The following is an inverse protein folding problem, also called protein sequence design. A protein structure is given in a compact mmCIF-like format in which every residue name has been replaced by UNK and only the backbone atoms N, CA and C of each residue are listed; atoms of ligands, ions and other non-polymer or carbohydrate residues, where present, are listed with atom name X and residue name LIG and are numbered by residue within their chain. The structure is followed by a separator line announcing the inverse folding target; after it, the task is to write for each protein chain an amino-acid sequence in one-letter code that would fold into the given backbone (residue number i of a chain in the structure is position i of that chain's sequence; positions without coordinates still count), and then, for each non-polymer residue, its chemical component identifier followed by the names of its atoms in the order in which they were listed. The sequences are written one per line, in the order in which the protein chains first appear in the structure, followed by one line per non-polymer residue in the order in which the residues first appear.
data_IF_239962696926
#
_entry.id   IF_239962696926
#
_cell.length_a   1.000
_cell.length_b   1.000
_cell.length_c   1.000
_cell.angle_alpha   90.00
_cell.angle_beta   90.00
_cell.angle_gamma   90.00
#
_symmetry.space_group_name_H-M   'P 1'
#
loop_
_entity.id
_entity.type
_entity.pdbx_description
1 polymer ?
#
# COMPACT_ATOMS: atom_id res chain seq x y z
N UNK A 1 -36.88 44.93 14.20
CA UNK A 1 -36.23 43.59 14.96
C UNK A 1 -36.79 42.41 14.39
N UNK A 2 -36.50 41.81 13.16
CA UNK A 2 -36.30 40.79 12.15
C UNK A 2 -35.45 39.22 13.21
N UNK A 3 -36.28 38.76 13.88
CA UNK A 3 -35.38 37.57 14.50
C UNK A 3 -34.73 36.98 12.76
N UNK A 4 -33.67 36.73 12.92
CA UNK A 4 -32.87 36.43 12.33
C UNK A 4 -32.92 34.93 12.25
N UNK A 5 -33.37 34.14 12.14
CA UNK A 5 -33.52 32.82 12.07
C UNK A 5 -32.33 32.40 11.12
N UNK A 6 -31.60 31.73 12.35
CA UNK A 6 -30.39 31.24 12.07
C UNK A 6 -30.40 29.75 10.82
N UNK A 7 -30.03 30.47 9.59
CA UNK A 7 -30.10 28.99 8.51
C UNK A 7 -30.04 27.37 8.88
N UNK A 8 -31.18 27.18 9.14
CA UNK A 8 -30.78 25.55 9.22
C UNK A 8 -29.96 24.67 8.60
N UNK A 9 -28.83 24.21 9.16
CA UNK A 9 -28.30 23.09 7.97
C UNK A 9 -28.56 22.29 7.54
N UNK A 10 -28.25 22.14 6.29
CA UNK A 10 -28.93 21.05 5.59
C UNK A 10 -28.21 20.00 5.36
N UNK A 11 -28.28 18.55 5.36
CA UNK A 11 -27.59 17.07 4.85
C UNK A 11 -27.23 17.58 3.58
N UNK A 12 -26.27 17.71 3.17
CA UNK A 12 -25.82 17.28 2.13
C UNK A 12 -25.95 15.88 1.28
N UNK A 13 -26.12 15.87 -0.03
CA UNK A 13 -26.07 14.65 -0.62
C UNK A 13 -26.09 13.67 0.05
N UNK A 14 -27.66 13.25 0.40
CA UNK A 14 -28.14 12.43 0.61
C UNK A 14 -28.24 11.23 0.35
N UNK A 15 -28.28 10.69 -0.52
CA UNK A 15 -28.36 9.81 -1.99
C UNK A 15 -26.94 9.02 -1.87
N UNK A 16 -25.82 10.03 -1.61
CA UNK A 16 -24.51 9.25 -1.90
C UNK A 16 -23.92 9.06 -0.51
N UNK A 17 -24.37 9.67 0.37
CA UNK A 17 -24.22 9.03 1.46
C UNK A 17 -24.96 7.77 1.91
N UNK A 18 -25.66 7.48 0.87
CA UNK A 18 -26.81 6.28 1.16
C UNK A 18 -26.07 5.47 0.16
N UNK A 19 -25.74 5.50 -1.00
CA UNK A 19 -24.71 4.49 -1.81
C UNK A 19 -23.71 4.22 -0.96
N UNK A 20 -22.55 5.14 -0.49
CA UNK A 20 -21.53 5.00 0.10
C UNK A 20 -21.59 4.14 1.47
N UNK A 21 -22.68 4.31 2.05
CA UNK A 21 -22.97 3.54 3.54
C UNK A 21 -23.08 2.10 3.16
N UNK A 22 -23.91 1.95 1.93
CA UNK A 22 -24.70 0.76 0.87
C UNK A 22 -23.29 0.02 0.97
N UNK A 23 -22.49 0.48 0.00
CA UNK A 23 -20.96 0.04 0.02
C UNK A 23 -20.20 -0.77 0.82
N UNK A 24 -19.87 0.23 1.88
CA UNK A 24 -19.07 0.35 3.16
C UNK A 24 -19.64 -1.33 3.81
N UNK A 25 -21.15 -0.91 4.02
CA UNK A 25 -21.96 -2.18 4.75
C UNK A 25 -21.53 -3.65 4.22
N UNK A 26 -21.48 -3.64 2.20
CA UNK A 26 -21.22 -4.83 1.53
C UNK A 26 -19.87 -5.15 1.37
N UNK A 27 -18.78 -4.02 1.61
CA UNK A 27 -17.95 -4.47 1.77
C UNK A 27 -17.31 -5.60 3.48
N UNK A 28 -17.93 -4.21 4.69
CA UNK A 28 -17.68 -4.99 5.69
C UNK A 28 -18.59 -6.41 5.56
N UNK A 29 -19.45 -7.06 5.07
CA UNK A 29 -20.38 -7.90 5.52
C UNK A 29 -19.17 -8.92 4.46
N UNK A 30 -18.15 -9.07 3.31
CA UNK A 30 -17.47 -9.80 2.57
C UNK A 30 -16.24 -9.53 3.62
N UNK A 31 -15.80 -8.55 4.35
CA UNK A 31 -14.63 -9.08 5.36
C UNK A 31 -15.23 -10.05 6.39
N UNK A 32 -16.28 -9.47 6.87
CA UNK A 32 -16.78 -10.55 8.03
C UNK A 32 -16.77 -12.13 7.44
N UNK A 33 -17.67 -12.12 6.60
CA UNK A 33 -17.26 -13.80 5.85
C UNK A 33 -15.92 -13.99 5.62
N UNK A 34 -14.97 -13.95 5.17
CA UNK A 34 -13.71 -14.00 4.78
C UNK A 34 -12.59 -14.05 6.24
N UNK A 35 -13.40 -13.34 7.39
CA UNK A 35 -12.83 -13.78 9.28
C UNK A 35 -13.43 -14.71 9.10
N UNK A 36 -14.67 -15.15 9.10
CA UNK A 36 -15.49 -16.17 9.89
C UNK A 36 -14.91 -17.79 8.83
N UNK A 37 -14.98 -17.83 7.68
CA UNK A 37 -15.08 -18.97 7.06
C UNK A 37 -13.31 -19.09 6.97
N UNK A 38 -12.78 -18.03 5.93
CA UNK A 38 -11.48 -18.10 6.28
C UNK A 38 -10.59 -18.20 7.18
N UNK A 39 -9.37 -18.56 6.22
CA UNK A 39 -7.81 -18.84 7.27
C UNK A 39 -6.77 -17.58 6.77
N UNK A 40 -7.47 -16.34 7.46
CA UNK A 40 -6.20 -14.96 7.14
C UNK A 40 -4.45 -16.02 7.43
N UNK A 41 -4.41 -16.84 8.32
CA UNK A 41 -2.93 -17.04 8.46
C UNK A 41 -2.21 -17.79 6.91
N UNK A 42 -3.45 -18.31 6.24
CA UNK A 42 -2.69 -18.71 4.95
C UNK A 42 -2.24 -17.73 4.03
N UNK A 43 -1.85 -16.72 4.28
CA UNK A 43 -1.52 -15.14 3.21
C UNK A 43 -0.05 -15.02 3.63
N UNK A 44 0.04 -15.22 4.88
CA UNK A 44 1.48 -15.23 5.41
C UNK A 44 2.18 -16.26 5.86
N UNK A 45 1.67 -17.31 6.19
CA UNK A 45 2.41 -18.96 6.70
C UNK A 45 3.09 -19.77 5.61
N UNK A 46 4.43 -19.94 5.82
CA UNK A 46 4.86 -20.98 4.76
C UNK A 46 3.96 -22.04 4.15
N UNK A 47 4.18 -22.81 3.29
CA UNK A 47 4.18 -23.69 2.39
C UNK A 47 5.02 -24.88 2.51
N UNK A 48 4.33 -26.49 3.15
CA UNK A 48 5.55 -27.17 2.73
C UNK A 48 5.46 -28.04 1.26
N UNK A 49 6.59 -28.76 1.21
CA UNK A 49 6.52 -29.38 -0.54
C UNK A 49 4.99 -30.17 -0.82
N UNK A 50 4.00 -30.58 0.37
CA UNK A 50 2.70 -31.13 -0.15
C UNK A 50 1.78 -29.73 -0.58
N UNK A 51 2.14 -28.59 -0.65
CA UNK A 51 1.15 -27.78 -0.57
C UNK A 51 0.29 -27.50 0.75
N UNK A 52 0.31 -27.97 1.94
CA UNK A 52 0.05 -27.82 2.67
C UNK A 52 0.44 -26.65 3.69
N UNK A 53 -0.40 -25.42 4.08
CA UNK A 53 -0.13 -24.74 5.09
C UNK A 53 0.15 -25.00 6.48
N UNK A 54 1.66 -24.57 6.95
CA UNK A 54 2.23 -25.01 8.28
C UNK A 54 1.82 -24.21 9.53
N UNK A 55 0.74 -25.08 10.16
CA UNK A 55 0.12 -24.07 10.93
C UNK A 55 -1.41 -24.09 11.07
N UNK A 56 -1.95 -24.19 9.73
CA UNK A 56 -3.14 -23.99 9.51
C UNK A 56 -4.17 -25.00 8.99
N UNK A 57 -3.23 -26.38 8.11
CA UNK A 57 -4.04 -27.27 7.54
C UNK A 57 -4.00 -28.67 8.56
N UNK A 58 -4.89 -29.40 8.76
CA UNK A 58 -5.38 -30.34 9.60
C UNK A 58 -4.29 -31.40 9.86
N UNK A 59 -3.20 -31.91 8.83
CA UNK A 59 -2.53 -32.45 9.00
C UNK A 59 -1.14 -32.06 9.88
N UNK A 60 -0.96 -30.37 9.62
CA UNK A 60 0.17 -29.78 9.93
C UNK A 60 -0.16 -28.74 11.07
N UNK A 61 -1.38 -28.57 11.36
CA UNK A 61 -1.69 -27.63 12.36
C UNK A 61 -1.07 -27.68 13.78
N UNK A 62 -0.12 -28.51 14.23
CA UNK A 62 1.13 -28.83 15.47
C UNK A 62 2.42 -28.19 15.01
N UNK A 63 2.77 -27.63 13.81
CA UNK A 63 3.56 -27.25 13.15
C UNK A 63 3.71 -26.24 12.41
N UNK A 64 3.92 -24.87 12.97
CA UNK A 64 3.32 -23.20 12.37
C UNK A 64 4.73 -22.85 11.76
N UNK A 65 5.58 -23.50 11.78
CA UNK A 65 6.93 -22.89 11.27
C UNK A 65 7.04 -23.72 9.87
N UNK A 66 8.01 -23.17 8.75
CA UNK A 66 8.17 -23.51 7.39
C UNK A 66 10.01 -23.35 7.85
N UNK A 67 10.12 -25.07 7.61
CA UNK A 67 11.82 -25.25 7.05
C UNK A 67 12.59 -25.69 6.23
N UNK A 68 13.39 -25.10 5.89
CA UNK A 68 14.13 -25.82 4.21
C UNK A 68 15.44 -26.92 5.05
N UNK A 69 15.20 -27.86 4.58
CA UNK A 69 16.18 -28.91 4.77
C UNK A 69 17.59 -29.04 3.71
N UNK A 70 18.55 -29.79 4.17
CA UNK A 70 19.73 -30.00 3.53
C UNK A 70 19.49 -31.41 2.65
N UNK A 71 20.52 -31.57 1.95
CA UNK A 71 20.12 -32.28 0.70
C UNK A 71 21.34 -33.11 0.98
N UNK A 72 20.32 -34.34 1.72
CA UNK A 72 21.67 -35.67 2.49
C UNK A 72 22.08 -36.12 1.67
N UNK A 73 22.07 -35.90 0.08
CA UNK A 73 22.95 -36.55 -1.39
C UNK A 73 24.64 -35.68 -1.64
N UNK A 74 24.39 -34.24 -0.93
CA UNK A 74 25.68 -33.60 -1.92
C UNK A 74 26.45 -33.92 0.26
N UNK A 75 27.85 -33.50 -0.62
CA UNK A 75 28.93 -34.04 0.56
C UNK A 75 29.00 -32.05 1.23
N UNK A 76 28.81 -31.24 0.85
CA UNK A 76 28.53 -29.70 0.85
C UNK A 76 26.94 -29.62 1.76
N UNK A 77 26.92 -28.70 2.55
CA UNK A 77 25.71 -28.13 3.05
C UNK A 77 24.75 -27.27 1.77
N UNK A 78 23.71 -27.87 1.62
CA UNK A 78 22.90 -27.42 0.19
C UNK A 78 21.70 -27.35 0.34
N UNK A 79 20.97 -26.37 0.33
CA UNK A 79 19.67 -26.31 0.87
C UNK A 79 18.67 -26.16 -0.41
N UNK A 80 17.55 -27.69 0.20
CA UNK A 80 16.96 -28.02 -0.39
C UNK A 80 15.64 -26.72 -0.62
N UNK A 81 15.65 -25.62 -1.20
CA UNK A 81 14.43 -25.02 -1.49
C UNK A 81 12.90 -25.26 -1.81
N UNK A 82 12.85 -26.45 -2.16
CA UNK A 82 11.48 -27.13 -3.16
C UNK A 82 10.82 -27.75 -1.63
N UNK A 83 11.85 -28.63 -1.13
CA UNK A 83 11.58 -29.50 0.25
C UNK A 83 11.14 -28.81 1.31
N UNK A 84 10.80 -27.97 1.18
CA UNK A 84 10.08 -27.06 2.58
C UNK A 84 9.27 -27.92 3.69
N UNK A 85 9.72 -28.18 4.99
CA UNK A 85 8.77 -28.96 5.78
C UNK A 85 8.34 -28.07 7.13
N UNK A 86 6.99 -28.41 7.63
CA UNK A 86 6.41 -27.58 8.63
C UNK A 86 6.90 -28.47 10.07
N UNK A 87 7.61 -27.54 10.98
CA UNK A 87 8.01 -28.10 11.83
C UNK A 87 7.72 -27.36 13.08
N UNK A 88 7.56 -27.88 14.42
CA UNK A 88 7.18 -27.51 15.86
C UNK A 88 7.89 -26.26 16.04
N UNK A 89 9.04 -26.46 16.22
CA UNK A 89 10.09 -25.48 16.60
C UNK A 89 11.06 -25.68 15.27
N UNK A 90 11.59 -24.18 15.07
CA UNK A 90 12.95 -23.93 14.71
C UNK A 90 14.33 -24.97 15.50
N UNK A 91 14.99 -25.62 14.77
CA UNK A 91 16.25 -26.05 15.80
C UNK A 91 17.12 -25.29 16.21
N UNK A 92 17.51 -25.56 17.33
CA UNK A 92 18.82 -24.82 18.12
C UNK A 92 19.94 -25.30 17.72
N UNK A 93 21.01 -24.69 18.53
CA UNK A 93 22.32 -25.57 18.22
C UNK A 93 22.60 -26.58 18.94
N UNK A 94 22.11 -26.51 19.93
CA UNK A 94 21.74 -27.60 21.30
C UNK A 94 21.20 -28.87 20.01
N UNK A 95 20.16 -28.61 19.42
CA UNK A 95 19.48 -29.66 18.87
C UNK A 95 20.41 -30.39 17.92
N UNK A 96 20.79 -29.66 16.90
CA UNK A 96 21.96 -29.98 15.97
C UNK A 96 23.38 -30.88 16.14
N UNK A 97 23.33 -29.82 17.93
CA UNK A 97 24.65 -30.88 18.44
C UNK A 97 23.91 -32.55 18.89
N UNK A 98 22.96 -32.39 19.50
CA UNK A 98 21.70 -33.69 19.90
C UNK A 98 21.61 -34.34 18.44
N UNK A 99 21.98 -34.75 16.89
CA UNK A 99 22.14 -34.82 16.09
C UNK A 99 20.55 -34.95 15.73
N UNK A 100 20.06 -33.99 15.93
CA UNK A 100 18.44 -33.81 15.32
C UNK A 100 18.22 -34.20 13.82
N UNK A 101 17.69 -34.53 13.16
CA UNK A 101 17.27 -35.28 11.94
C UNK A 101 16.12 -34.94 11.28
N UNK A 102 15.73 -34.04 10.10
CA UNK A 102 14.56 -33.65 9.69
C UNK A 102 14.31 -34.84 8.25
N UNK A 103 13.42 -35.26 8.14
CA UNK A 103 12.31 -36.62 7.28
C UNK A 103 12.38 -35.58 5.87
N UNK A 104 13.31 -35.89 4.73
CA UNK A 104 13.10 -35.28 3.11
C UNK A 104 12.69 -36.30 2.48
N UNK A 105 11.62 -35.36 1.68
CA UNK A 105 11.27 -36.51 0.62
C UNK A 105 12.43 -36.31 -0.75
N UNK A 106 12.72 -37.28 -1.14
CA UNK A 106 14.00 -37.85 -2.08
C UNK A 106 13.01 -38.44 -3.23
N UNK A 107 13.05 -37.69 -4.75
CA UNK A 107 12.57 -38.24 -5.49
C UNK A 107 13.09 -38.48 -6.62
N UNK A 108 13.70 -39.77 -6.87
CA UNK A 108 14.36 -40.36 -8.05
C UNK A 108 13.40 -40.77 -9.02
N UNK A 109 13.50 -40.09 -10.31
CA UNK A 109 12.81 -40.28 -11.86
C UNK A 109 13.84 -41.26 -12.29
N UNK A 110 13.40 -42.55 -12.78
CA UNK A 110 14.04 -43.41 -14.00
C UNK A 110 13.36 -43.28 -14.90
N UNK A 111 13.93 -42.65 -16.06
CA UNK A 111 13.25 -42.81 -17.51
C UNK A 111 14.14 -44.08 -18.30
N UNK A 112 12.90 -44.98 -18.85
CA UNK A 112 13.41 -46.23 -19.45
C UNK A 112 13.25 -45.73 -20.77
N UNK A 113 14.37 -45.36 -21.50
CA UNK A 113 14.12 -45.22 -22.83
C UNK A 113 13.62 -45.72 -24.22
N UNK A 114 13.50 -47.10 -23.22
CA UNK A 114 12.90 -48.14 -24.81
C UNK A 114 11.31 -47.81 -24.69
N UNK A 115 10.65 -47.38 -23.40
CA UNK A 115 9.10 -47.81 -23.15
C UNK A 115 8.39 -46.12 -22.49
N UNK A 116 9.24 -45.57 -23.23
CA UNK A 116 8.10 -43.56 -23.13
C UNK A 116 7.63 -43.57 -21.68
N UNK A 117 8.41 -44.38 -20.75
CA UNK A 117 7.30 -44.14 -19.22
C UNK A 117 8.80 -43.81 -18.49
N UNK A 118 8.15 -42.95 -17.62
CA UNK A 118 8.73 -42.49 -16.72
C UNK A 118 8.58 -42.93 -14.82
N UNK A 119 9.17 -43.53 -14.46
CA UNK A 119 9.00 -44.27 -12.72
C UNK A 119 9.48 -43.34 -11.76
N UNK A 120 8.61 -42.55 -10.99
CA UNK A 120 9.42 -41.54 -10.07
C UNK A 120 8.81 -42.32 -8.94
N UNK A 121 10.24 -42.95 -7.83
CA UNK A 121 10.02 -42.81 -6.93
C UNK A 121 10.50 -41.99 -5.67
N UNK A 122 9.21 -42.18 -4.97
CA UNK A 122 9.16 -40.87 -3.64
C UNK A 122 10.08 -41.78 -2.05
N UNK A 123 10.91 -41.30 -1.69
CA UNK A 123 11.49 -42.44 -0.33
C UNK A 123 12.19 -40.96 0.88
N UNK A 124 11.83 -40.89 2.10
CA UNK A 124 12.14 -40.12 3.09
C UNK A 124 13.66 -40.51 3.46
N UNK A 125 14.29 -39.77 2.95
CA UNK A 125 15.76 -39.96 3.99
C UNK A 125 16.08 -38.84 5.44
N UNK A 126 16.76 -39.27 6.10
CA UNK A 126 17.10 -38.45 7.20
C UNK A 126 18.07 -37.31 6.69
N UNK A 127 17.69 -35.89 6.70
CA UNK A 127 18.53 -34.55 6.75
C UNK A 127 18.90 -34.29 8.19
N UNK A 128 20.37 -34.09 7.75
CA UNK A 128 21.15 -33.24 9.07
C UNK A 128 20.45 -31.73 9.67
N UNK A 129 19.88 -31.55 10.37
CA UNK A 129 19.40 -30.10 10.83
C UNK A 129 20.72 -28.99 11.08
N UNK A 130 20.18 -27.58 10.92
CA UNK A 130 20.87 -26.54 11.31
C UNK A 130 20.27 -25.83 12.50
N UNK A 131 21.50 -25.05 12.81
CA UNK A 131 20.42 -24.31 13.51
C UNK A 131 20.17 -22.64 13.08
N UNK A 132 18.47 -22.66 13.72
CA UNK A 132 17.90 -21.65 12.85
C UNK A 132 17.43 -20.81 13.86
N UNK A 133 17.01 -19.46 13.23
CA UNK A 133 15.85 -18.21 14.27
C UNK A 133 14.92 -18.55 13.64
N UNK A 134 13.62 -18.06 14.56
CA UNK A 134 12.33 -17.63 13.49
C UNK A 134 12.33 -16.12 12.97
N UNK A 135 12.08 -16.23 11.92
CA UNK A 135 11.61 -14.77 11.31
C UNK A 135 10.10 -14.85 10.69
N UNK A 136 9.33 -13.44 11.16
CA UNK A 136 7.93 -13.14 11.07
C UNK A 136 6.82 -14.29 11.46
N UNK A 137 7.34 -15.35 12.23
CA UNK A 137 6.40 -15.93 13.49
C UNK A 137 6.01 -17.41 12.14
N UNK A 138 7.01 -17.39 11.21
CA UNK A 138 6.55 -18.26 10.37
C UNK A 138 7.73 -19.01 9.46
N UNK A 139 8.59 -18.62 9.41
CA UNK A 139 9.82 -19.09 8.76
C UNK A 139 11.39 -19.44 9.69
N UNK A 140 11.76 -20.80 9.73
CA UNK A 140 13.07 -20.61 9.79
C UNK A 140 14.19 -20.14 9.37
N UNK A 141 15.16 -19.18 9.67
CA UNK A 141 16.42 -18.97 8.91
C UNK A 141 17.38 -19.47 9.91
N UNK A 142 18.53 -19.87 8.27
CA UNK A 142 19.60 -20.84 9.41
C UNK A 142 20.40 -19.29 10.10
N UNK A 143 21.18 -19.88 11.13
CA UNK A 143 22.17 -19.06 11.52
C UNK A 143 23.33 -18.91 11.04
N UNK A 144 23.83 -19.43 9.95
CA UNK A 144 24.67 -19.47 9.28
C UNK A 144 24.64 -18.56 7.84
N UNK A 145 25.81 -17.99 7.91
CA UNK A 145 25.92 -17.05 7.00
C UNK A 145 25.72 -17.41 5.74
N UNK A 146 26.10 -18.67 5.15
CA UNK A 146 26.58 -19.23 4.05
C UNK A 146 25.72 -19.96 3.59
N UNK A 147 25.01 -20.64 4.58
CA UNK A 147 23.43 -21.64 4.36
C UNK A 147 22.17 -20.12 4.41
N UNK A 148 22.38 -19.35 4.89
CA UNK A 148 21.32 -17.99 4.75
C UNK A 148 21.76 -17.42 3.35
N UNK A 149 23.41 -17.54 2.80
CA UNK A 149 23.01 -16.76 1.35
C UNK A 149 22.18 -17.62 0.44
N UNK A 150 22.56 -19.05 0.54
CA UNK A 150 21.46 -19.90 -0.19
C UNK A 150 20.39 -19.10 -0.31
N UNK A 151 19.88 -19.08 0.46
CA UNK A 151 17.90 -19.09 0.91
C UNK A 151 17.78 -17.74 0.55
N UNK A 152 18.65 -16.97 0.46
CA UNK A 152 18.16 -15.14 -0.21
C UNK A 152 17.33 -15.15 -1.33
N UNK A 153 17.81 -15.85 -2.80
CA UNK A 153 17.32 -16.00 -3.79
C UNK A 153 15.75 -16.14 -3.84
N UNK A 154 15.43 -17.32 -2.68
CA UNK A 154 13.90 -17.71 -2.59
C UNK A 154 13.14 -16.63 -1.42
N UNK A 155 14.10 -16.22 -0.53
CA UNK A 155 13.06 -15.18 0.20
C UNK A 155 13.05 -13.57 -0.76
N UNK A 156 13.77 -13.42 -1.51
CA UNK A 156 13.74 -12.27 -1.88
C UNK A 156 12.87 -11.95 -3.03
N UNK A 157 12.14 -13.08 -3.31
CA UNK A 157 10.70 -12.88 -4.25
C UNK A 157 9.96 -11.70 -3.71
N UNK A 158 9.24 -11.02 -4.39
CA UNK A 158 8.47 -9.72 -4.40
C UNK A 158 7.07 -10.10 -3.53
N UNK A 159 6.66 -11.57 -4.21
CA UNK A 159 5.21 -11.86 -3.28
C UNK A 159 5.60 -12.33 -2.11
N UNK A 160 6.59 -13.51 -1.95
CA UNK A 160 7.53 -13.62 -0.02
C UNK A 160 7.52 -11.91 0.31
N UNK A 161 8.27 -11.10 -0.08
CA UNK A 161 8.13 -10.28 0.95
C UNK A 161 7.37 -9.38 1.16
N UNK A 162 6.44 -9.20 0.06
CA UNK A 162 4.70 -8.79 0.64
C UNK A 162 3.89 -10.00 1.64
N UNK A 163 4.07 -11.19 1.71
CA UNK A 163 3.72 -12.09 2.67
C UNK A 163 4.57 -11.92 4.04
N UNK A 164 5.60 -11.47 4.08
CA UNK A 164 6.42 -10.81 5.36
C UNK A 164 6.24 -10.10 5.73
N UNK A 165 5.79 -9.07 5.16
CA UNK A 165 5.28 -7.54 5.27
C UNK A 165 3.67 -7.80 6.31
N UNK A 166 2.91 -8.70 5.37
CA UNK A 166 1.66 -8.89 6.06
C UNK A 166 1.95 -9.75 7.56
N UNK A 167 2.70 -10.94 7.52
CA UNK A 167 2.68 -11.71 8.69
C UNK A 167 3.15 -10.15 9.88
N UNK A 168 4.60 -9.64 9.61
CA UNK A 168 4.86 -8.48 10.69
C UNK A 168 4.18 -7.82 10.73
N UNK A 169 2.48 -7.12 10.19
CA UNK A 169 1.85 -6.30 10.13
C UNK A 169 1.02 -6.98 11.22
N UNK A 170 0.51 -7.98 10.80
CA UNK A 170 -0.53 -8.93 11.71
C UNK A 170 -0.17 -9.19 13.27
N UNK A 171 1.83 -9.90 13.25
CA UNK A 171 2.28 -8.90 14.34
C UNK A 171 2.11 -8.17 15.73
N UNK A 172 2.04 -6.79 15.04
CA UNK A 172 2.32 -5.94 15.29
C UNK A 172 0.85 -4.63 15.18
N UNK A 173 -0.06 -5.67 15.29
CA UNK A 173 -1.66 -5.09 15.50
C UNK A 173 -1.94 -4.08 16.56
N UNK A 174 -1.46 -4.67 18.21
CA UNK A 174 -1.48 -4.43 19.10
C UNK A 174 -0.70 -2.81 18.93
N UNK A 175 0.68 -3.24 18.44
CA UNK A 175 1.42 -1.64 18.54
C UNK A 175 1.01 -0.82 17.56
N UNK A 176 0.30 -1.04 15.99
CA UNK A 176 -0.30 -0.18 15.61
C UNK A 176 -1.64 0.86 16.22
N UNK A 177 -2.36 0.34 16.97
CA UNK A 177 -3.24 0.33 17.44
C UNK A 177 -2.48 1.63 18.75
N UNK A 178 -1.52 0.95 19.63
CA UNK A 178 -1.21 2.07 20.66
C UNK A 178 -1.09 3.52 19.83
N UNK A 179 0.00 3.40 18.53
CA UNK A 179 0.45 4.61 17.81
C UNK A 179 -0.40 5.46 17.20
N UNK A 180 -1.86 4.52 17.13
CA UNK A 180 -3.29 5.62 16.42
C UNK A 180 -3.67 6.09 17.83
N UNK A 181 -3.86 5.57 19.02
CA UNK A 181 -4.30 6.12 19.96
C UNK A 181 -3.30 7.52 20.48
N UNK A 182 -1.81 7.21 20.53
CA UNK A 182 -0.77 8.17 20.95
C UNK A 182 -1.19 9.06 19.83
N UNK A 183 -0.97 8.77 18.62
CA UNK A 183 -1.40 9.95 17.90
C UNK A 183 -2.11 11.01 17.87
N UNK A 184 -3.87 10.28 18.43
CA UNK A 184 -5.00 11.44 18.73
C UNK A 184 -4.35 12.16 19.73
N UNK A 185 -4.08 11.37 20.16
CA UNK A 185 -3.68 12.20 22.11
C UNK A 185 -2.51 13.20 21.75
N UNK A 186 -1.79 12.81 21.33
CA UNK A 186 -0.74 14.03 20.61
C UNK A 186 -1.47 15.26 20.06
N UNK A 187 -2.08 14.88 18.64
CA UNK A 187 -2.87 15.78 18.05
C UNK A 187 -3.90 16.77 19.04
N UNK A 188 -4.66 16.02 19.64
CA UNK A 188 -5.28 16.50 20.70
C UNK A 188 -4.29 17.88 21.86
N UNK A 189 -3.59 17.22 21.92
CA UNK A 189 -2.42 18.04 22.85
C UNK A 189 -1.66 18.92 22.15
N UNK A 190 -1.42 18.98 21.06
CA UNK A 190 -0.58 19.97 20.36
C UNK A 190 -2.25 21.21 19.53
N UNK A 191 -3.35 20.89 19.67
CA UNK A 191 -3.85 21.76 19.39
C UNK A 191 -4.63 22.37 20.48
N UNK A 192 -4.44 21.79 22.17
CA UNK A 192 -5.06 22.09 23.32
C UNK A 192 -3.58 23.35 23.47
N UNK A 193 -2.53 23.49 22.91
CA UNK A 193 -1.12 23.73 23.27
C UNK A 193 -1.03 25.18 22.21
N UNK A 194 -1.81 25.03 21.06
CA UNK A 194 -1.65 26.19 20.06
C UNK A 194 -2.35 27.26 20.79
N UNK A 195 -3.46 27.16 21.63
CA UNK A 195 -3.95 28.01 22.57
C UNK A 195 -3.24 28.76 23.24
N UNK A 196 -2.56 28.15 23.80
CA UNK A 196 -1.35 28.89 25.08
C UNK A 196 -0.41 29.69 24.17
N UNK A 197 0.25 29.33 23.73
CA UNK A 197 1.14 29.92 22.93
C UNK A 197 1.45 29.66 21.64
N UNK A 198 0.77 30.17 20.37
CA UNK A 198 0.97 29.08 18.93
C UNK A 198 2.56 29.49 18.51
N UNK A 199 2.80 30.92 18.83
CA UNK A 199 4.17 30.90 18.35
C UNK A 199 5.37 30.20 19.02
N UNK A 200 5.37 29.68 20.23
CA UNK A 200 6.07 28.83 20.85
C UNK A 200 5.54 27.29 20.45
N UNK A 201 4.44 27.07 20.24
CA UNK A 201 4.09 25.72 19.92
C UNK A 201 4.43 25.67 18.78
N UNK A 202 4.19 26.41 16.86
CA UNK A 202 4.65 26.59 15.99
C UNK A 202 6.60 26.35 15.89
N UNK A 203 6.88 27.10 16.55
CA UNK A 203 8.21 27.15 16.88
C UNK A 203 8.71 26.31 17.43
N UNK A 204 8.65 25.19 18.64
CA UNK A 204 8.99 23.76 18.85
C UNK A 204 9.01 22.98 17.70
N UNK A 205 7.48 22.75 17.45
CA UNK A 205 7.58 21.69 16.29
C UNK A 205 8.19 21.69 14.98
N UNK A 206 9.01 22.80 14.43
CA UNK A 206 9.60 23.55 13.47
C UNK A 206 11.20 23.02 13.68
N UNK A 207 11.71 23.29 14.86
CA UNK A 207 13.03 23.06 15.57
C UNK A 207 12.58 21.57 15.89
N UNK A 208 11.64 20.85 16.38
CA UNK A 208 11.72 19.51 16.46
C UNK A 208 11.99 18.53 15.29
N UNK A 209 11.27 19.04 13.90
CA UNK A 209 11.22 18.35 12.92
C UNK A 209 13.03 18.58 11.94
N UNK A 210 13.25 19.22 12.49
CA UNK A 210 14.58 19.64 11.89
C UNK A 210 15.35 18.92 12.68
N UNK A 211 15.42 18.93 13.90
CA UNK A 211 16.31 18.20 14.50
C UNK A 211 16.19 16.41 14.70
N UNK A 212 14.98 15.96 14.47
CA UNK A 212 14.57 14.73 14.17
C UNK A 212 14.90 14.16 12.70
N UNK A 213 15.19 15.34 11.72
CA UNK A 213 15.33 15.40 10.31
C UNK A 213 17.54 14.34 10.33
N UNK A 214 18.10 15.34 11.30
CA UNK A 214 18.90 15.49 11.59
C UNK A 214 19.78 14.07 12.30
N UNK A 215 19.19 13.95 13.32
CA UNK A 215 18.97 12.81 14.39
C UNK A 215 19.09 11.48 13.59
N UNK A 216 17.91 11.02 12.84
CA UNK A 216 17.34 10.20 11.91
C UNK A 216 18.75 10.48 10.80
N UNK A 217 19.16 11.40 10.21
CA UNK A 217 20.27 11.28 9.20
C UNK A 217 21.68 10.90 9.55
N UNK A 218 21.59 11.60 11.17
CA UNK A 218 22.77 10.67 12.09
C UNK A 218 22.29 9.60 12.28
N UNK A 219 22.04 9.03 13.24
CA UNK A 219 21.46 7.90 13.19
C UNK A 219 21.58 6.86 11.89
N UNK A 220 21.31 7.09 10.70
CA UNK A 220 21.15 6.30 9.52
C UNK A 220 23.12 6.51 8.90
N UNK A 221 23.01 6.95 8.88
CA UNK A 221 24.93 7.80 8.79
C UNK A 221 25.95 6.30 9.56
N UNK A 222 25.72 6.47 11.13
CA UNK A 222 26.20 5.78 12.05
C UNK A 222 25.70 4.46 12.33
N UNK A 223 24.45 4.13 12.33
CA UNK A 223 24.44 2.57 11.37
C UNK A 223 24.53 1.93 9.96
N UNK A 224 25.86 2.86 9.69
CA UNK A 224 26.61 2.80 7.95
C UNK A 224 25.55 2.20 7.13
N UNK A 225 24.31 2.61 6.96
CA UNK A 225 23.29 2.25 5.80
C UNK A 225 22.88 0.86 6.09
N UNK A 226 23.87 0.02 7.02
CA UNK A 226 23.94 -1.24 7.30
C UNK A 226 22.82 -1.82 8.20
N UNK A 227 22.44 -0.71 9.27
CA UNK A 227 20.68 -0.89 10.17
C UNK A 227 19.15 -1.44 9.13
N UNK A 228 19.59 -0.74 7.93
CA UNK A 228 18.97 -0.99 6.95
C UNK A 228 18.71 -1.90 6.10
N UNK A 229 20.00 -2.77 6.07
CA UNK A 229 20.38 -3.98 5.53
C UNK A 229 20.45 -5.22 6.00
N UNK A 230 21.01 -4.97 7.24
CA UNK A 230 21.58 -6.16 8.61
C UNK A 230 20.05 -6.92 8.87
N UNK A 231 20.33 -8.29 7.67
CA UNK A 231 19.19 -9.00 8.09
C UNK A 231 19.28 -9.94 9.20
N UNK A 232 20.28 -9.65 10.14
CA UNK A 232 21.01 -10.72 11.52
C UNK A 232 20.05 -9.63 12.54
N UNK A 233 19.86 -8.90 12.86
CA UNK A 233 19.04 -8.26 14.01
C UNK A 233 17.76 -8.47 14.63
N UNK A 234 16.72 -8.98 13.30
CA UNK A 234 15.89 -9.34 13.31
C UNK A 234 14.60 -8.01 13.76
N UNK A 235 15.39 -6.85 14.09
CA UNK A 235 14.10 -5.83 14.35
C UNK A 235 14.07 -5.26 13.22
N UNK A 236 12.88 -5.53 12.32
CA UNK A 236 12.89 -4.51 11.46
C UNK A 236 12.03 -3.66 11.68
N UNK A 237 12.53 -2.43 11.38
CA UNK A 237 11.85 -0.43 11.66
C UNK A 237 10.60 -0.66 10.81
N UNK A 238 9.48 -0.44 11.43
CA UNK A 238 8.24 0.02 10.24
C UNK A 238 8.35 0.49 9.45
N UNK A 239 8.82 1.75 9.18
CA UNK A 239 9.01 3.09 8.84
C UNK A 239 9.38 2.86 7.23
N UNK A 240 10.42 2.48 7.00
CA UNK A 240 10.87 2.14 5.88
C UNK A 240 9.71 1.12 4.29
N UNK A 241 9.31 -0.22 5.48
CA UNK A 241 8.38 -0.55 4.49
C UNK A 241 7.16 0.08 3.88
N UNK A 242 6.53 1.56 4.38
CA UNK A 242 5.81 2.21 4.16
C UNK A 242 6.57 2.72 2.88
N UNK A 243 7.31 3.07 2.56
CA UNK A 243 8.08 4.07 1.51
C UNK A 243 8.12 2.90 0.16
N UNK A 244 9.38 1.65 1.10
CA UNK A 244 9.44 0.57 -0.32
C UNK A 244 8.00 -0.30 -1.10
N UNK A 245 6.97 -0.05 -0.16
CA UNK A 245 5.44 -0.58 -0.13
C UNK A 245 5.23 -0.30 -1.60
N UNK A 246 5.49 1.17 -1.82
CA UNK A 246 5.24 2.00 -2.76
C UNK A 246 6.35 2.30 -3.87
N UNK A 247 7.25 1.74 -3.73
CA UNK A 247 8.62 2.07 -4.70
C UNK A 247 9.59 0.20 -4.71
N UNK A 248 9.42 -0.58 -6.03
CA UNK A 248 7.92 -0.66 -6.86
C UNK A 248 8.38 -2.13 -7.35
N UNK A 249 7.16 -2.91 -7.35
CA UNK A 249 6.90 -4.69 -7.71
C UNK A 249 7.82 -4.67 -8.68
N UNK A 250 9.05 -5.23 -8.19
CA UNK A 250 9.74 -6.30 -9.16
C UNK A 250 9.46 -6.97 -9.90
N UNK A 251 8.80 -7.18 -11.29
CA UNK A 251 8.87 -7.75 -11.98
C UNK A 251 10.60 -7.47 -12.94
N UNK A 252 11.61 -8.80 -12.44
CA UNK A 252 12.93 -9.15 -12.62
C UNK A 252 12.97 -8.95 -14.58
N UNK A 253 13.84 -8.92 -14.80
CA UNK A 253 14.33 -9.15 -16.51
C UNK A 253 14.73 -10.32 -16.45
N UNK A 254 14.86 -10.93 -15.75
CA UNK A 254 15.74 -12.30 -16.52
C UNK A 254 14.34 -12.94 -16.36
N UNK A 255 14.66 -13.62 -17.77
CA UNK A 255 13.54 -15.02 -18.02
C UNK A 255 14.45 -16.05 -17.85
N UNK A 256 14.75 -16.20 -16.77
CA UNK A 256 15.03 -17.81 -16.11
C UNK A 256 14.21 -18.45 -15.33
N UNK A 257 13.33 -18.65 -15.99
CA UNK A 257 12.34 -19.45 -15.17
C UNK A 257 13.15 -20.84 -14.44
N UNK A 258 13.62 -20.95 -13.69
CA UNK A 258 14.36 -22.01 -12.78
C UNK A 258 12.41 -22.01 -12.03
N UNK A 259 11.86 -22.94 -11.97
CA UNK A 259 10.11 -23.43 -12.08
C UNK A 259 10.59 -24.04 -10.42
N UNK A 260 10.82 -22.75 -9.51
CA UNK A 260 10.62 -23.41 -8.19
C UNK A 260 9.24 -23.75 -7.68
N UNK A 261 8.99 -24.86 -7.38
CA UNK A 261 7.68 -25.64 -7.09
C UNK A 261 7.14 -25.30 -6.03
N UNK A 262 7.84 -23.86 -5.08
CA UNK A 262 6.94 -23.20 -4.44
C UNK A 262 6.53 -21.99 -4.65
N UNK A 263 5.62 -22.03 -5.55
CA UNK A 263 5.11 -20.43 -6.04
C UNK A 263 4.20 -21.13 -5.31
N UNK A 264 2.97 -20.62 -5.01
CA UNK A 264 1.63 -20.70 -5.20
C UNK A 264 1.12 -20.08 -6.09
N UNK A 265 0.57 -21.04 -7.08
CA UNK A 265 0.44 -20.29 -8.77
C UNK A 265 -1.48 -19.76 -8.89
N UNK A 266 -1.06 -18.50 -9.03
CA UNK A 266 -2.60 -17.59 -8.64
C UNK A 266 -3.30 -18.01 -9.96
N UNK A 267 -3.71 -19.19 -9.44
CA UNK A 267 -4.98 -18.50 -10.39
C UNK A 267 -5.95 -17.53 -10.92
N UNK A 268 -5.70 -16.62 -11.89
CA UNK A 268 -6.49 -15.58 -12.23
C UNK A 268 -7.99 -15.63 -12.58
N UNK A 269 -8.52 -16.45 -11.73
CA UNK A 269 -10.36 -16.44 -11.78
C UNK A 269 -10.69 -15.45 -12.20
N UNK A 270 -11.85 -14.92 -12.97
CA UNK A 270 -12.72 -13.95 -12.99
C UNK A 270 -13.19 -13.48 -11.59
N UNK A 271 -13.68 -13.91 -10.54
CA UNK A 271 -14.48 -13.95 -9.51
C UNK A 271 -12.61 -13.38 -8.77
N UNK A 272 -11.07 -13.80 -8.47
CA UNK A 272 -10.25 -13.32 -8.03
C UNK A 272 -9.92 -11.62 -8.71
N UNK A 273 -9.80 -11.29 -9.79
CA UNK A 273 -9.75 -10.32 -10.75
C UNK A 273 -11.10 -9.40 -9.93
N UNK A 274 -12.34 -9.75 -10.07
CA UNK A 274 -13.35 -9.16 -10.00
C UNK A 274 -13.39 -8.25 -8.37
N UNK A 275 -13.27 -9.73 -7.70
CA UNK A 275 -12.58 -9.11 -5.64
C UNK A 275 -11.57 -8.06 -5.81
N UNK A 276 -10.11 -8.34 -6.25
CA UNK A 276 -9.11 -7.25 -6.87
C UNK A 276 -10.02 -6.02 -6.85
N UNK A 277 -10.07 -5.64 -8.21
CA UNK A 277 -10.78 -4.60 -8.87
C UNK A 277 -11.85 -3.75 -7.28
N UNK A 278 -12.99 -4.73 -7.00
CA UNK A 278 -13.60 -4.21 -6.12
C UNK A 278 -12.87 -3.56 -4.81
N UNK A 279 -12.25 -4.41 -4.29
CA UNK A 279 -11.06 -3.89 -3.10
C UNK A 279 -10.19 -2.61 -3.61
N UNK A 280 -9.46 -2.41 -4.78
CA UNK A 280 -9.21 -1.91 -5.37
C UNK A 280 -9.36 -0.43 -5.30
N UNK A 281 -11.04 -0.27 -5.77
CA UNK A 281 -11.61 0.88 -6.06
C UNK A 281 -12.29 1.37 -4.02
N UNK A 282 -12.51 0.12 -3.33
CA UNK A 282 -12.96 0.71 -2.21
C UNK A 282 -12.06 1.17 -1.35
N UNK A 283 -11.04 0.68 -1.72
CA UNK A 283 -9.66 1.50 -1.14
C UNK A 283 -9.34 2.60 -1.00
N UNK A 284 -9.38 3.04 -2.51
CA UNK A 284 -8.90 4.30 -2.77
C UNK A 284 -10.28 5.17 -2.57
N UNK A 285 -11.43 4.67 -2.75
CA UNK A 285 -12.61 5.61 -2.72
C UNK A 285 -12.72 5.81 -1.05
N UNK A 286 -12.70 4.94 -0.23
CA UNK A 286 -12.34 5.51 1.21
C UNK A 286 -11.44 6.35 1.88
N UNK A 287 -10.24 6.47 0.96
CA UNK A 287 -8.97 6.91 1.84
C UNK A 287 -9.72 8.27 1.13
N UNK A 288 -9.80 8.71 -0.18
CA UNK A 288 -9.73 9.68 -0.53
C UNK A 288 -11.24 10.56 0.53
N UNK A 289 -12.17 9.70 0.46
CA UNK A 289 -13.54 10.39 1.54
C UNK A 289 -12.89 10.96 2.69
N UNK A 290 -12.07 10.15 3.69
CA UNK A 290 -11.03 10.54 4.52
C UNK A 290 -10.57 11.50 4.46
N UNK A 291 -9.81 11.92 3.28
CA UNK A 291 -8.55 12.88 3.12
C UNK A 291 -9.48 13.88 3.05
N UNK A 292 -10.52 13.78 2.16
CA UNK A 292 -11.73 14.99 2.20
C UNK A 292 -12.61 15.42 3.39
N UNK A 293 -12.60 14.92 4.14
CA UNK A 293 -13.10 15.04 5.53
C UNK A 293 -11.80 15.67 6.02
N UNK A 294 -10.48 15.32 6.46
CA UNK A 294 -9.74 15.78 7.21
C UNK A 294 -9.60 17.33 6.60
N UNK A 295 -9.02 17.64 5.15
CA UNK A 295 -9.40 18.82 4.38
C UNK A 295 -10.18 19.88 4.90
N UNK A 296 -11.60 19.31 4.95
CA UNK A 296 -12.37 20.44 5.79
C UNK A 296 -12.29 20.38 7.10
N UNK A 297 -11.76 19.94 7.97
CA UNK A 297 -11.81 19.90 9.54
C UNK A 297 -10.41 21.18 9.59
N UNK A 298 -9.67 21.33 8.85
CA UNK A 298 -8.50 21.97 8.50
C UNK A 298 -9.38 23.32 7.88
N UNK A 299 -9.81 23.24 6.88
CA UNK A 299 -10.12 24.26 5.85
C UNK A 299 -10.84 24.85 7.12
N UNK A 300 -11.85 24.37 7.51
CA UNK A 300 -13.18 24.77 8.93
C UNK A 300 -12.54 25.43 10.03
N UNK A 301 -11.38 25.35 10.72
CA UNK A 301 -10.61 25.33 11.66
C UNK A 301 -9.94 26.61 11.29
N UNK A 302 -9.28 26.88 10.25
CA UNK A 302 -9.06 27.73 9.55
C UNK A 302 -9.69 28.95 9.30
N UNK A 303 -10.61 28.30 8.91
CA UNK A 303 -11.90 29.80 8.51
C UNK A 303 -12.17 30.01 9.65
N UNK A 304 -12.65 29.82 10.83
CA UNK A 304 -13.07 30.30 11.83
C UNK A 304 -11.92 30.82 12.98
N UNK A 305 -10.68 31.05 12.67
CA UNK A 305 -10.00 31.21 13.12
C UNK A 305 -9.48 32.76 12.64
N UNK A 306 -9.52 32.64 11.31
CA UNK A 306 -9.44 34.01 10.44
C UNK A 306 -10.43 35.31 10.70
N UNK A 307 -11.64 34.38 10.27
CA UNK A 307 -12.76 35.19 10.44
C UNK A 307 -13.04 35.73 11.91
N UNK A 308 -12.75 35.25 13.05
CA UNK A 308 -12.88 35.72 14.27
C UNK A 308 -12.22 37.43 14.95
N UNK A 309 -12.82 38.25 14.64
CA UNK A 309 -12.91 39.29 15.19
C UNK A 309 -11.86 39.46 16.50
N UNK A 310 -10.57 40.08 16.43
CA UNK A 310 -9.65 40.17 17.99
C UNK A 310 -10.67 40.82 18.29
N UNK A 311 -10.64 40.76 19.59
CA UNK A 311 -11.61 41.64 21.03
C UNK A 311 -10.16 41.84 21.83
N UNK A 312 -9.64 43.07 21.30
CA UNK A 312 -8.96 44.09 22.13
C UNK A 312 -7.11 43.62 21.43
N UNK A 313 -6.29 43.41 22.63
CA UNK A 313 -5.11 43.43 22.31
C UNK A 313 -4.58 42.10 22.05
N UNK A 314 -4.56 41.51 21.04
CA UNK A 314 -4.33 40.72 20.14
C UNK A 314 -4.98 38.60 20.23
N UNK A 315 -6.04 38.45 21.20
CA UNK A 315 -7.27 37.82 21.45
C UNK A 315 -8.27 36.98 20.75
N UNK A 316 -8.06 36.57 19.60
CA UNK A 316 -9.55 35.91 19.04
C UNK A 316 -10.35 34.85 19.45
N UNK A 317 -11.78 35.01 19.68
CA UNK A 317 -12.42 34.34 20.15
C UNK A 317 -12.63 33.59 19.31
N UNK A 318 -12.11 31.92 19.43
CA UNK A 318 -12.86 31.27 18.15
C UNK A 318 -13.32 30.59 18.65
N UNK A 319 -14.13 30.18 20.07
CA UNK A 319 -15.23 29.27 20.87
C UNK A 319 -14.68 28.06 20.96
N UNK A 320 -15.37 26.91 21.36
CA UNK A 320 -15.10 25.54 21.53
C UNK A 320 -14.65 25.35 20.76
N UNK A 321 -12.99 24.92 20.62
CA UNK A 321 -12.31 23.40 19.98
C UNK A 321 -12.83 23.56 18.19
N UNK A 322 -12.35 24.68 17.99
CA UNK A 322 -13.23 24.08 16.23
C UNK A 322 -12.54 22.97 15.75
N UNK A 323 -11.65 22.31 15.63
CA UNK A 323 -11.37 21.13 15.27
C UNK A 323 -12.56 20.06 15.70
N UNK A 324 -12.85 20.53 16.89
CA UNK A 324 -14.08 19.00 17.19
C UNK A 324 -15.38 19.30 16.81
N UNK A 325 -15.50 21.05 16.54
CA UNK A 325 -16.87 21.42 15.63
C UNK A 325 -16.87 20.69 14.47
N UNK A 326 -15.94 21.24 13.61
CA UNK A 326 -15.38 20.82 12.85
C UNK A 326 -15.66 19.35 12.08
N UNK A 327 -15.66 18.62 12.92
CA UNK A 327 -15.29 17.03 12.65
C UNK A 327 -16.81 16.67 12.85
N UNK A 328 -17.82 17.34 14.00
CA UNK A 328 -19.18 16.85 14.44
C UNK A 328 -19.77 17.67 13.34
N UNK A 329 -19.88 18.51 12.38
CA UNK A 329 -20.03 18.94 11.34
C UNK A 329 -20.11 18.60 9.88
N UNK A 330 -18.85 18.10 10.16
CA UNK A 330 -18.52 16.94 8.69
C UNK A 330 -18.66 16.13 8.68
N UNK A 331 -18.77 15.13 10.11
CA UNK A 331 -19.73 13.73 9.62
C UNK A 331 -20.73 13.70 9.65
N UNK A 332 -21.83 14.66 10.38
CA UNK A 332 -23.33 15.08 10.46
C UNK A 332 -23.75 15.63 8.97
N UNK A 333 -23.04 16.39 8.31
CA UNK A 333 -23.82 17.22 7.70
C UNK A 333 -23.38 16.88 6.43
N UNK A 334 -21.90 16.55 6.03
CA UNK A 334 -21.09 17.04 5.05
C UNK A 334 -20.81 15.23 4.33
N UNK A 335 -20.66 14.23 5.25
CA UNK A 335 -20.34 13.36 4.89
C UNK A 335 -20.63 12.55 3.10
N UNK A 336 -22.04 13.31 3.14
CA UNK A 336 -22.17 12.91 1.52
C UNK A 336 -21.40 13.45 0.60
N UNK A 337 -21.15 14.57 0.56
CA UNK A 337 -20.44 15.46 -0.39
C UNK A 337 -18.93 14.69 0.04
N UNK A 338 -18.12 14.42 0.66
CA UNK A 338 -17.02 13.84 1.02
C UNK A 338 -17.01 12.48 0.24
N UNK A 339 -18.07 11.70 0.40
CA UNK A 339 -18.19 10.89 -0.46
C UNK A 339 -18.02 10.76 -1.90
N UNK A 340 -18.97 11.70 -2.40
CA UNK A 340 -19.42 11.95 -3.71
C UNK A 340 -17.52 12.49 -4.32
N UNK A 341 -16.70 13.36 -3.51
CA UNK A 341 -15.33 13.93 -3.83
C UNK A 341 -14.41 12.52 -3.97
N UNK A 342 -14.67 12.14 -2.62
CA UNK A 342 -13.39 10.48 -2.71
C UNK A 342 -14.17 9.94 -4.10
N UNK A 343 -15.20 9.84 -4.21
CA UNK A 343 -15.16 8.68 -5.80
C UNK A 343 -14.44 8.98 -6.81
N UNK A 344 -14.75 10.58 -7.11
CA UNK A 344 -13.94 10.89 -8.52
C UNK A 344 -12.62 11.47 -8.28
N UNK A 345 -12.15 11.41 -6.88
CA UNK A 345 -10.74 11.50 -6.71
C UNK A 345 -10.04 10.10 -6.69
N UNK A 346 -10.83 9.52 -6.14
CA UNK A 346 -10.52 7.86 -6.00
C UNK A 346 -10.27 6.84 -7.26
N UNK A 347 -11.64 7.65 -8.01
CA UNK A 347 -11.18 7.05 -9.80
C UNK A 347 -9.93 7.68 -10.03
N UNK A 348 -9.22 8.92 -10.42
CA UNK A 348 -8.70 9.64 -11.13
C UNK A 348 -7.13 9.16 -10.27
N UNK A 349 -6.89 8.99 -9.02
CA UNK A 349 -5.89 8.94 -8.38
C UNK A 349 -5.11 7.79 -8.67
N UNK A 350 -5.44 6.43 -9.22
CA UNK A 350 -4.80 5.48 -9.42
C UNK A 350 -4.21 5.53 -10.98
N UNK A 351 -4.99 6.39 -11.74
CA UNK A 351 -4.28 6.75 -13.06
C UNK A 351 -3.05 7.70 -13.01
N UNK A 352 -3.25 8.38 -12.27
CA UNK A 352 -1.94 9.82 -11.73
C UNK A 352 -1.05 8.99 -10.75
N UNK A 353 -1.00 7.64 -10.42
CA UNK A 353 -0.21 6.80 -9.11
C UNK A 353 0.63 6.00 -10.38
N UNK A 354 0.02 5.17 -11.24
CA UNK A 354 0.49 4.31 -12.09
C UNK A 354 1.10 4.93 -13.23
N UNK A 355 0.78 5.91 -13.65
CA UNK A 355 1.27 6.75 -15.32
C UNK A 355 2.94 7.41 -14.82
N UNK A 356 2.88 8.13 -13.73
CA UNK A 356 3.81 8.80 -13.30
C UNK A 356 5.22 6.98 -13.21
N UNK A 357 4.44 6.33 -12.66
CA UNK A 357 5.59 4.84 -12.13
C UNK A 357 6.21 4.18 -13.41
N UNK A 358 4.91 3.62 -14.21
CA UNK A 358 5.10 2.97 -15.41
C UNK A 358 6.26 3.78 -16.34
N UNK A 359 6.03 5.00 -16.06
CA UNK A 359 7.12 6.03 -16.98
C UNK A 359 8.42 6.02 -16.55
N UNK A 360 8.49 5.60 -15.01
CA UNK A 360 9.90 5.63 -14.31
C UNK A 360 10.61 4.63 -14.54
N UNK A 361 9.93 3.08 -14.44
CA UNK A 361 10.04 1.74 -14.61
C UNK A 361 10.53 0.47 -15.47
N UNK A 362 9.70 1.40 -16.13
CA UNK A 362 9.56 0.34 -17.65
C UNK A 362 10.05 1.21 -19.08
N UNK A 363 9.85 2.28 -19.29
CA UNK A 363 9.99 3.24 -19.98
C UNK A 363 11.46 3.54 -20.05
N UNK A 364 11.92 3.82 -18.77
CA UNK A 364 13.82 3.92 -18.77
C UNK A 364 14.51 2.42 -19.07
N UNK A 365 13.97 1.09 -19.16
CA UNK A 365 14.59 0.24 -19.92
C UNK A 365 14.68 0.31 -21.13
N UNK A 366 13.53 1.09 -21.68
CA UNK A 366 13.26 1.06 -23.44
C UNK A 366 13.58 2.26 -24.32
N UNK A 367 14.64 2.96 -23.75
CA UNK A 367 15.06 4.28 -24.26
C UNK A 367 15.17 4.15 -25.62
N UNK A 368 15.31 3.64 -26.61
CA UNK A 368 15.26 3.60 -27.94
C UNK A 368 14.04 2.74 -29.06
N UNK A 369 12.90 3.04 -28.30
CA UNK A 369 11.59 3.07 -29.03
C UNK A 369 11.12 4.61 -29.25
N UNK A 370 10.80 4.41 -30.69
CA UNK A 370 9.85 5.66 -30.98
C UNK A 370 8.66 5.37 -30.57
N UNK A 371 7.94 4.67 -30.69
CA UNK A 371 6.36 4.13 -30.44
C UNK A 371 6.47 4.31 -28.74
N UNK A 372 7.31 4.03 -27.83
CA UNK A 372 7.27 4.35 -26.66
C UNK A 372 7.27 5.40 -25.91
N UNK A 373 8.11 6.11 -26.61
CA UNK A 373 8.43 7.76 -26.36
C UNK A 373 7.10 8.48 -26.75
N UNK A 374 6.39 8.36 -27.93
CA UNK A 374 4.88 8.89 -28.37
C UNK A 374 4.01 8.59 -27.63
N UNK A 375 3.83 7.05 -26.91
CA UNK A 375 2.87 6.92 -25.71
C UNK A 375 2.96 7.61 -24.72
N UNK A 376 4.34 7.81 -24.02
CA UNK A 376 4.68 8.69 -22.94
C UNK A 376 4.12 10.13 -23.47
N UNK A 377 4.46 10.90 -24.67
CA UNK A 377 4.04 12.29 -24.53
C UNK A 377 2.32 12.23 -24.84
N UNK A 378 1.84 11.33 -25.21
CA UNK A 378 0.50 11.68 -25.47
C UNK A 378 -0.62 11.40 -24.32
N UNK A 379 -0.20 10.40 -23.60
CA UNK A 379 -0.53 10.41 -22.33
C UNK A 379 0.21 11.65 -21.30
N UNK A 380 0.92 11.95 -21.36
CA UNK A 380 1.56 13.15 -20.57
C UNK A 380 0.03 14.79 -20.87
N UNK A 381 0.25 14.42 -22.25
CA UNK A 381 -0.84 15.45 -22.47
C UNK A 381 -2.11 14.99 -21.86
N UNK A 382 -2.61 14.18 -22.22
CA UNK A 382 -3.97 14.14 -21.51
C UNK A 382 -3.97 13.83 -20.12
N UNK A 383 -3.00 13.81 -19.38
CA UNK A 383 -3.08 13.43 -18.30
C UNK A 383 -2.48 14.60 -17.06
N UNK A 384 -1.83 15.66 -17.18
CA UNK A 384 -1.61 16.82 -17.35
C UNK A 384 -2.47 17.45 -16.98
N UNK A 385 -3.50 18.11 -18.07
CA UNK A 385 -4.66 18.57 -17.74
C UNK A 385 -5.82 18.38 -16.97
N UNK A 386 -5.75 16.76 -16.88
CA UNK A 386 -7.07 16.18 -15.94
C UNK A 386 -6.45 16.35 -14.08
N UNK A 387 -4.98 16.35 -14.57
CA UNK A 387 -4.35 15.81 -12.85
C UNK A 387 -4.68 17.81 -12.35
N UNK A 388 -4.10 18.72 -13.05
CA UNK A 388 -4.78 20.18 -13.09
C UNK A 388 -5.91 20.60 -12.48
N UNK A 389 -6.98 19.65 -13.20
CA UNK A 389 -8.43 20.36 -13.46
C UNK A 389 -8.33 19.40 -11.67
N UNK A 390 -8.50 18.26 -11.73
CA UNK A 390 -8.81 17.69 -10.29
C UNK A 390 -8.19 18.43 -8.85
N UNK A 391 -6.88 18.90 -9.05
CA UNK A 391 -6.08 19.54 -8.35
C UNK A 391 -6.57 20.87 -7.75
N UNK A 392 -6.73 21.47 -8.48
CA UNK A 392 -7.25 22.97 -8.51
C UNK A 392 -8.50 22.75 -7.64
N UNK A 393 -9.65 21.82 -8.27
CA UNK A 393 -10.77 22.05 -7.65
C UNK A 393 -10.87 21.03 -6.31
N UNK A 394 -10.22 20.08 -6.22
CA UNK A 394 -10.24 19.48 -4.74
C UNK A 394 -9.90 20.50 -3.62
N UNK A 395 -8.62 21.52 -4.43
CA UNK A 395 -7.79 22.53 -2.84
C UNK A 395 -9.02 23.77 -2.89
N UNK A 396 -9.36 23.95 -3.85
CA UNK A 396 -11.03 25.20 -3.84
C UNK A 396 -12.05 24.93 -3.08
N UNK A 397 -12.88 23.56 -3.63
CA UNK A 397 -14.10 22.99 -3.61
C UNK A 397 -14.40 22.36 -1.96
N UNK A 398 -13.06 22.28 -1.33
CA UNK A 398 -12.80 21.51 0.29
C UNK A 398 -13.21 23.23 1.22
N UNK A 399 -12.72 24.41 0.47
CA UNK A 399 -12.97 25.62 1.21
C UNK A 399 -14.27 26.37 0.70
N UNK A 400 -15.21 25.82 -0.27
CA UNK A 400 -16.20 26.45 -0.96
C UNK A 400 -17.35 25.47 0.31
N UNK A 401 -17.35 23.81 0.45
CA UNK A 401 -17.99 23.06 1.21
C UNK A 401 -18.28 24.22 2.68
N UNK A 402 -17.21 24.71 3.18
CA UNK A 402 -17.22 25.38 4.53
C UNK A 402 -18.15 26.77 4.01
N UNK A 403 -18.40 27.31 3.14
CA UNK A 403 -19.28 28.28 2.83
C UNK A 403 -20.66 28.02 2.58
N UNK A 404 -20.74 27.25 2.30
CA UNK A 404 -22.46 27.12 0.87
C UNK A 404 -23.00 25.50 1.37
N UNK A 405 -23.82 25.25 1.62
CA UNK A 405 -24.87 24.18 2.00
C UNK A 405 -25.08 22.85 0.56
N UNK A 406 -24.61 23.10 -0.81
CA UNK A 406 -24.22 22.30 -1.97
C UNK A 406 -23.52 22.64 -2.60
N UNK A 407 -22.46 21.43 -2.56
CA UNK A 407 -21.36 21.67 -2.93
C UNK A 407 -21.28 20.87 -4.43
N UNK A 408 -22.32 20.28 -4.93
CA UNK A 408 -22.33 19.54 -6.11
C UNK A 408 -22.61 20.41 -7.34
N UNK A 409 -23.76 21.66 -7.21
CA UNK A 409 -23.90 22.41 -8.05
C UNK A 409 -22.49 23.08 -8.88
N UNK A 410 -22.37 24.11 -7.34
CA UNK A 410 -20.80 24.91 -8.01
C UNK A 410 -19.62 23.85 -8.41
N UNK A 411 -19.54 22.84 -8.22
CA UNK A 411 -18.36 22.27 -8.81
C UNK A 411 -18.35 21.58 -10.17
N UNK A 412 -19.50 20.70 -10.31
CA UNK A 412 -19.95 20.73 -11.60
C UNK A 412 -20.06 21.33 -12.58
N UNK A 413 -20.45 22.23 -12.07
CA UNK A 413 -21.02 23.69 -13.32
C UNK A 413 -19.49 24.45 -13.38
N UNK A 414 -18.46 24.50 -12.43
CA UNK A 414 -17.28 24.81 -12.37
C UNK A 414 -16.44 24.11 -13.00
N UNK A 415 -16.68 22.67 -13.20
CA UNK A 415 -15.90 21.81 -14.23
C UNK A 415 -16.11 21.89 -15.16
N UNK A 416 -17.56 21.95 -15.42
CA UNK A 416 -17.90 22.48 -17.28
C UNK A 416 -17.00 23.74 -17.66
N UNK A 417 -17.10 24.65 -16.63
CA UNK A 417 -16.34 26.41 -16.99
C UNK A 417 -15.18 25.78 -17.35
N UNK A 418 -14.55 25.35 -16.36
CA UNK A 418 -13.00 24.66 -16.50
C UNK A 418 -12.51 24.61 -17.63
N UNK A 419 -13.25 23.22 -18.25
CA UNK A 419 -13.10 22.86 -19.81
C UNK A 419 -13.30 23.67 -20.20
N UNK A 420 -14.14 24.68 -20.32
CA UNK A 420 -14.46 26.04 -21.46
C UNK A 420 -12.99 26.72 -21.44
N UNK A 421 -13.06 27.31 -20.02
CA UNK A 421 -12.02 28.29 -19.74
C UNK A 421 -10.96 27.53 -20.42
N UNK A 422 -10.06 26.28 -20.26
CA UNK A 422 -9.09 25.76 -20.32
C UNK A 422 -8.43 25.61 -22.10
N UNK A 423 -9.99 25.32 -22.34
CA UNK A 423 -10.36 25.23 -24.00
C UNK A 423 -10.52 26.55 -24.83
N UNK A 424 -10.34 27.98 -24.25
CA UNK A 424 -10.45 29.28 -24.65
C UNK A 424 -9.02 29.91 -24.50
N UNK A 425 -8.04 29.16 -23.35
CA UNK A 425 -7.04 29.62 -22.94
C UNK A 425 -5.64 29.27 -23.21
N UNK A 426 -6.01 27.67 -23.88
CA UNK A 426 -4.83 27.06 -24.57
C UNK A 426 -5.24 26.51 -26.29
N UNK A 427 -5.72 27.22 -27.26
CA UNK A 427 -6.24 26.60 -28.28
C UNK A 427 -4.89 26.28 -29.30
N UNK A 428 -3.79 26.37 -28.58
CA UNK A 428 -2.42 25.64 -29.81
C UNK A 428 -2.63 23.91 -28.91
N UNK A 429 -3.08 23.70 -27.83
CA UNK A 429 -2.50 22.18 -27.24
C UNK A 429 -3.82 21.53 -27.68
N UNK A 430 -4.61 21.95 -27.48
CA UNK A 430 -5.93 20.70 -28.37
C UNK A 430 -5.58 20.78 -29.98
N UNK A 431 -5.37 21.90 -30.60
CA UNK A 431 -5.17 21.63 -32.10
C UNK A 431 -3.86 20.17 -32.40
N UNK A 432 -2.86 20.71 -31.49
CA UNK A 432 -1.88 19.73 -31.36
C UNK A 432 -2.21 17.90 -31.52
N UNK A 433 -3.33 17.96 -29.98
CA UNK A 433 -3.70 17.08 -29.62
C UNK A 433 -5.05 15.96 -30.89
N UNK A 434 -5.17 17.04 -31.88
CA UNK A 434 -6.75 16.76 -33.10
C UNK A 434 -5.73 16.29 -34.16
N UNK A 435 -4.42 17.49 -34.62
CA UNK A 435 -3.84 17.11 -35.80
C UNK A 435 -2.64 16.23 -35.77
N UNK A 436 -1.99 15.28 -34.52
CA UNK A 436 -1.05 14.62 -34.62
C UNK A 436 -1.56 13.42 -35.18
N UNK A 437 -2.70 12.68 -35.29
CA UNK A 437 -2.37 11.59 -36.35
C UNK A 437 -3.47 11.39 -37.51
N UNK A 438 -3.36 12.54 -37.86
CA UNK A 438 -3.39 12.64 -39.50
C UNK A 438 -2.06 13.08 -40.48
N UNK A 439 -1.37 14.28 -39.87
CA UNK A 439 -0.36 14.42 -40.40
C UNK A 439 0.83 13.43 -40.56
N UNK A 440 0.98 12.24 -39.66
CA UNK A 440 1.96 11.21 -39.95
C UNK A 440 1.37 10.47 -41.20
N UNK A 441 0.29 10.45 -40.86
CA UNK A 441 -0.65 8.90 -42.13
C UNK A 441 -0.15 9.95 -43.38
N UNK A 442 -0.02 11.60 -43.50
CA UNK A 442 -0.21 11.46 -44.91
C UNK A 442 1.40 12.05 -45.69
N UNK A 443 2.38 11.92 -44.11
CA UNK A 443 3.58 11.88 -44.76
C UNK A 443 4.37 10.51 -45.13
N UNK A 444 3.43 9.16 -45.26
CA UNK A 444 3.53 8.01 -45.48
C UNK A 444 2.88 7.78 -47.03
N UNK A 445 2.26 8.62 -47.40
CA UNK A 445 1.49 8.42 -48.76
C UNK A 445 2.37 9.43 -50.06
N UNK A 446 3.28 10.39 -49.36
CA UNK A 446 3.67 11.21 -50.47
C UNK A 446 5.16 11.06 -51.09
N UNK A 447 5.83 9.03 -50.43
CA UNK A 447 7.26 9.12 -50.61
C UNK A 447 7.12 7.77 -51.02
N UNK A 448 6.29 7.12 -52.05
CA UNK A 448 6.46 5.90 -53.05
C UNK A 448 5.74 6.23 -54.42
#
# INVERSE_FOLDING_TARGET
MASDAEPKRRVTDQNWLGAFSAFLLFCLFFVVLALTEGSPSRLFKGMNYQGKTCGVDPEVRDLPYLYFPLDPRESFASIMLNDGRCVAKCPTEEDVEGGLTIPTPIRETSIDPSKTSAMTVEYLLLSPAYAATLMADAYCIPLDPSLRSQLSPALNNTFRQVQLAIGSFYSAWGTIFGYLIFAVFTSLAFSASIRLSPGLVLGSAAISSIVLSFAAGGLLIKSGFTGVLDQDKGSFYSLDYTLAMFIPMGLEQNGDIGILPLHREFVWDVRFVFFGALWWFALFWVIEAMMAFAHFVISYSATVWYFSPPEGADERDVGWFPPLVAMGLGSIHHMGSFAVGGLVMGATRPIRLLFPWAATKHLASTEDSPVVHSLRNTFRSIMSPLTYIVDRFTSSGYIEVVSTPSAIGSSFISFLIGIMVYSVSYPQQLLLAVEGPWLAALSFFCYH
#
